data_IF_947346158733
#
_entry.id   IF_947346158733
#
_cell.length_a   1.000
_cell.length_b   1.000
_cell.length_c   1.000
_cell.angle_alpha   90.00
_cell.angle_beta   90.00
_cell.angle_gamma   90.00
#
_symmetry.space_group_name_H-M   'P 1'
#
loop_
_entity.id
_entity.type
_entity.pdbx_description
1 polymer ?
#
# COMPACT_ATOMS: atom_id res chain seq x y z
N UNK A 1 -3.99 -4.27 -8.28
CA UNK A 1 -5.31 -4.54 -7.53
C UNK A 1 -5.87 -3.40 -7.08
N UNK A 2 -7.59 -3.72 -7.43
CA UNK A 2 -8.40 -2.69 -6.81
C UNK A 2 -8.33 -2.71 -5.32
N UNK A 3 -8.36 -1.01 -4.65
CA UNK A 3 -8.75 -1.16 -3.05
C UNK A 3 -9.94 -0.30 -3.05
N UNK A 4 -10.49 -1.51 -2.32
CA UNK A 4 -12.25 -0.66 -1.76
C UNK A 4 -12.15 0.15 -0.22
N UNK A 5 -13.24 0.69 0.34
CA UNK A 5 -13.49 0.84 1.29
C UNK A 5 -13.68 -0.15 2.32
N UNK A 6 -14.09 -1.55 1.95
CA UNK A 6 -14.05 -2.75 2.90
C UNK A 6 -12.99 -3.50 2.70
N UNK A 7 -12.01 -3.12 2.02
CA UNK A 7 -10.46 -3.93 1.59
C UNK A 7 -9.77 -3.96 2.67
N UNK A 8 -9.45 -5.20 3.23
CA UNK A 8 -8.49 -5.35 4.91
C UNK A 8 -7.43 -4.97 4.73
N UNK A 9 -6.50 -5.14 3.46
CA UNK A 9 -5.30 -5.29 2.71
C UNK A 9 -5.11 -4.20 1.22
N UNK A 10 -3.94 -3.88 1.01
CA UNK A 10 -3.45 -3.44 0.18
C UNK A 10 -2.56 -4.38 -0.38
N UNK A 11 -2.71 -4.96 -1.68
CA UNK A 11 -1.78 -5.94 -2.89
C UNK A 11 -1.29 -5.53 -3.91
N UNK A 12 -0.24 -5.67 -4.07
CA UNK A 12 0.56 -4.80 -5.39
C UNK A 12 2.15 -6.06 -5.45
N UNK A 13 2.87 -5.17 -6.38
CA UNK A 13 3.84 -5.55 -7.25
C UNK A 13 5.21 -4.57 -6.37
N UNK A 14 6.28 -4.82 -5.92
CA UNK A 14 7.61 -4.53 -6.38
C UNK A 14 8.73 -5.17 -6.57
N UNK A 15 9.94 -4.24 -6.48
CA UNK A 15 11.17 -4.88 -6.43
C UNK A 15 10.92 -6.20 -5.59
N UNK A 16 11.67 -7.32 -5.78
CA UNK A 16 11.83 -8.36 -4.57
C UNK A 16 13.13 -8.43 -3.91
N UNK A 17 12.70 -8.24 -2.30
CA UNK A 17 12.98 -8.01 -1.45
C UNK A 17 13.19 -6.91 -0.62
N UNK A 18 12.40 -5.44 -1.47
CA UNK A 18 12.42 -4.36 -1.25
C UNK A 18 11.33 -4.27 0.06
N UNK A 19 11.46 -2.99 0.23
CA UNK A 19 10.69 -2.42 1.24
C UNK A 19 9.25 -1.35 0.98
N UNK A 20 8.40 -2.04 0.99
CA UNK A 20 7.10 -1.50 0.62
C UNK A 20 6.45 -0.48 1.37
N UNK A 21 6.10 0.98 1.42
CA UNK A 21 5.45 1.90 2.62
C UNK A 21 4.28 2.08 1.90
N UNK A 22 3.05 2.13 2.51
CA UNK A 22 1.49 2.36 2.39
C UNK A 22 1.34 3.57 3.01
N UNK A 23 1.13 4.86 2.85
CA UNK A 23 0.90 6.10 3.72
C UNK A 23 -0.66 6.23 3.01
N UNK A 24 -1.29 6.19 4.43
CA UNK A 24 -2.77 6.09 4.54
C UNK A 24 -3.15 7.91 4.67
N UNK A 25 -4.40 8.56 4.33
CA UNK A 25 -4.53 9.91 3.88
C UNK A 25 -4.42 10.79 5.28
N UNK A 26 -4.51 10.34 6.59
CA UNK A 26 -4.25 10.82 7.57
C UNK A 26 -2.92 11.16 8.29
N UNK A 27 -1.62 10.62 7.43
CA UNK A 27 -0.28 10.63 7.29
C UNK A 27 0.03 9.02 8.21
N UNK A 28 -1.16 8.03 8.85
CA UNK A 28 -0.48 7.06 8.81
C UNK A 28 0.78 6.07 8.07
N UNK A 29 1.64 5.43 8.29
CA UNK A 29 2.63 4.75 7.65
C UNK A 29 2.34 3.30 7.94
N UNK A 30 2.15 2.56 6.72
CA UNK A 30 1.94 0.91 6.96
C UNK A 30 3.70 0.24 6.10
N UNK A 31 3.79 -0.57 6.35
CA UNK A 31 4.49 -1.21 5.96
C UNK A 31 4.94 -2.85 5.67
N UNK A 32 5.36 -3.22 4.40
CA UNK A 32 5.51 -4.60 4.28
C UNK A 32 6.81 -4.90 3.46
N UNK A 33 7.74 -6.11 2.86
CA UNK A 33 8.48 -6.52 1.90
C UNK A 33 7.85 -7.60 1.18
N UNK A 34 8.56 -7.03 -0.25
CA UNK A 34 7.75 -7.41 -1.35
C UNK A 34 8.95 -9.33 -0.94
N UNK A 35 8.05 -10.40 -1.68
CA UNK A 35 8.71 -11.47 -1.61
C UNK A 35 9.59 -11.71 -2.53
N UNK A 36 10.17 -12.84 -2.46
CA UNK A 36 10.91 -13.24 -3.93
C UNK A 36 10.59 -13.24 -5.24
N UNK A 37 8.86 -13.47 -5.17
CA UNK A 37 8.60 -13.06 -6.42
C UNK A 37 8.16 -11.74 -7.19
N UNK A 38 8.68 -10.93 -6.12
CA UNK A 38 8.03 -9.26 -5.94
C UNK A 38 6.86 -9.02 -5.59
N UNK A 39 5.84 -10.00 -5.17
CA UNK A 39 4.32 -9.62 -4.43
C UNK A 39 4.32 -9.35 -2.74
N UNK A 40 3.61 -7.88 -2.69
CA UNK A 40 3.75 -7.65 -1.27
C UNK A 40 1.88 -7.49 -0.88
N UNK A 41 1.65 -7.50 0.62
CA UNK A 41 0.49 -7.46 1.36
C UNK A 41 0.72 -6.65 2.31
N UNK A 42 -0.21 -5.71 2.75
CA UNK A 42 0.03 -4.68 3.21
C UNK A 42 -1.72 -4.91 4.11
N UNK A 43 -1.67 -4.87 5.79
CA UNK A 43 -2.69 -5.12 6.05
C UNK A 43 -3.30 -3.74 6.19
N UNK A 44 -4.54 -3.53 6.12
CA UNK A 44 -5.32 -2.36 6.87
C UNK A 44 -5.31 -2.57 7.62
N UNK A 45 -5.26 -0.92 8.55
CA UNK A 45 -5.89 -0.85 10.28
C UNK A 45 -7.16 -0.99 10.42
N UNK A 46 -7.81 -2.30 11.13
CA UNK A 46 -9.45 -2.40 10.90
C UNK A 46 -9.90 -1.17 11.77
N UNK A 47 -9.31 -0.51 12.70
CA UNK A 47 -10.33 0.53 13.23
C UNK A 47 -10.25 1.70 12.29
N UNK A 48 -9.62 1.22 10.81
CA UNK A 48 -9.46 2.73 10.41
C UNK A 48 -11.03 2.70 9.01
N UNK A 49 -11.65 3.68 8.47
CA UNK A 49 -13.15 3.29 8.19
C UNK A 49 -12.82 3.84 6.90
N UNK A 50 -12.54 3.83 5.67
CA UNK A 50 -12.35 4.55 4.42
C UNK A 50 -14.06 4.69 4.03
N UNK A 51 -14.01 5.84 3.07
CA UNK A 51 -15.46 5.99 2.61
C UNK A 51 -15.18 6.05 1.22
N UNK A 52 -14.19 5.57 0.56
CA UNK A 52 -14.11 5.76 -1.03
C UNK A 52 -13.75 7.85 -1.17
N UNK A 53 -13.05 7.27 -2.76
CA UNK A 53 -12.37 9.10 -2.45
C UNK A 53 -11.06 9.00 -1.62
N UNK A 54 -10.19 7.82 -1.19
CA UNK A 54 -8.81 8.47 -0.53
C UNK A 54 -8.09 8.24 -1.42
N UNK A 55 -6.64 8.82 -0.83
CA UNK A 55 -5.49 8.11 -2.24
C UNK A 55 -4.38 7.60 -0.95
N UNK A 56 -4.50 6.33 -1.09
CA UNK A 56 -3.12 5.55 -0.35
C UNK A 56 -1.87 5.90 -1.29
N UNK A 57 -1.01 6.30 -1.01
CA UNK A 57 0.39 6.91 -1.19
C UNK A 57 1.26 5.28 -1.30
N UNK A 58 1.66 5.14 -2.36
CA UNK A 58 2.73 3.75 -2.34
C UNK A 58 4.54 4.08 -2.84
N UNK A 59 5.31 3.50 -2.00
CA UNK A 59 6.76 3.60 -2.30
C UNK A 59 7.47 2.68 -1.92
N UNK A 60 8.54 1.96 -2.27
CA UNK A 60 9.20 1.08 -2.32
C UNK A 60 10.70 1.54 -2.77
N UNK A 61 11.20 0.87 -1.20
CA UNK A 61 12.74 1.31 -0.97
C UNK A 61 13.43 -0.26 -1.41
N UNK A 62 14.38 -0.10 -2.37
CA UNK A 62 14.96 -1.29 -2.43
C UNK A 62 16.73 -1.81 -1.10
N UNK A 63 17.15 -2.60 -1.37
CA UNK A 63 17.98 -3.54 -0.47
C UNK A 63 19.53 -2.20 -0.34
N UNK A 64 19.35 -1.06 -1.11
CA UNK A 64 20.32 -0.61 -1.80
C UNK A 64 20.21 1.06 -0.89
N UNK A 65 19.17 0.93 -0.64
CA UNK A 65 18.38 2.26 -0.57
C UNK A 65 18.09 3.38 -1.53
N UNK A 66 17.57 2.81 -2.29
CA UNK A 66 16.87 3.37 -4.15
C UNK A 66 15.27 3.68 -3.40
N UNK A 67 14.96 4.94 -3.78
CA UNK A 67 13.27 4.74 -3.55
C UNK A 67 12.74 4.95 -4.30
N UNK A 68 11.54 4.36 -5.45
CA UNK A 68 10.88 4.43 -6.48
C UNK A 68 10.48 5.47 -6.68
N UNK A 69 9.43 6.11 -7.73
CA UNK A 69 8.42 7.13 -7.67
C UNK A 69 7.09 6.41 -7.00
N UNK A 70 5.99 7.41 -6.75
CA UNK A 70 5.44 7.61 -5.34
C UNK A 70 4.12 6.92 -6.42
N UNK A 71 3.37 5.95 -6.15
CA UNK A 71 2.42 5.35 -6.74
C UNK A 71 1.17 5.39 -5.82
N UNK A 72 -0.14 6.19 -6.67
CA UNK A 72 -1.30 6.44 -6.08
C UNK A 72 -2.42 5.67 -6.06
N UNK A 73 -3.20 4.91 -5.27
CA UNK A 73 -4.40 4.03 -5.42
C UNK A 73 -5.48 4.65 -4.48
N UNK A 74 -6.54 4.96 -5.46
CA UNK A 74 -7.79 5.35 -5.09
C UNK A 74 -8.52 4.41 -4.26
N UNK A 75 -8.75 4.61 -3.54
CA UNK A 75 -10.17 3.53 -2.71
C UNK A 75 -11.49 3.78 -2.96
N UNK A 76 -11.61 2.91 -4.02
CA UNK A 76 -13.28 3.01 -3.70
C UNK A 76 -14.13 2.69 -3.13
N UNK A 77 -15.02 3.33 -3.27
CA UNK A 77 -16.39 3.39 -2.43
C UNK A 77 -16.86 2.56 -2.50
N UNK A 78 -17.58 1.61 -1.89
CA UNK A 78 -18.28 0.51 -1.62
C UNK A 78 -19.44 0.12 -0.67
N UNK A 79 -20.80 -0.09 -1.02
CA UNK A 79 -21.34 0.36 -0.11
C UNK A 79 -22.11 -0.85 0.24
#
# INVERSE_FOLDING_TARGET
>A
SEVTSESPQVSGTAEAGSTVKVELPDGTELTGVADDQGNYTINLPANKKFRGGEQLKVTSTDASGNKSDEAVVEVKDTT
#
